data_IF_354846709190
#
_entry.id   IF_354846709190
#
_cell.length_a   1.000
_cell.length_b   1.000
_cell.length_c   1.000
_cell.angle_alpha   90.00
_cell.angle_beta   90.00
_cell.angle_gamma   90.00
#
_symmetry.space_group_name_H-M   'P 1'
#
loop_
_entity.id
_entity.type
_entity.pdbx_description
1 polymer ?
#
# COMPACT_ATOMS: atom_id res chain seq x y z
N UNK A 1 -1.47 4.44 22.51
CA UNK A 1 -2.20 4.37 21.10
C UNK A 1 -2.98 3.26 20.69
N UNK A 2 -4.08 3.23 19.62
CA UNK A 2 -4.81 2.05 19.79
C UNK A 2 -4.36 1.60 18.12
N UNK A 3 -4.27 0.01 18.34
CA UNK A 3 -4.17 -0.81 16.87
C UNK A 3 -4.48 0.13 15.44
N UNK A 4 -5.90 0.59 15.31
CA UNK A 4 -6.20 1.37 14.26
C UNK A 4 -5.84 2.33 14.23
N UNK A 5 -4.68 3.04 15.11
CA UNK A 5 -3.87 4.22 14.52
C UNK A 5 -2.17 4.09 14.26
N UNK A 6 -1.93 2.64 14.68
CA UNK A 6 -0.76 2.11 14.39
C UNK A 6 -1.59 1.49 13.13
N UNK A 7 -2.05 1.02 12.27
CA UNK A 7 -2.12 0.42 10.92
C UNK A 7 -2.49 1.29 9.98
N UNK A 8 -3.22 2.39 10.09
CA UNK A 8 -3.48 3.96 9.54
C UNK A 8 -1.63 4.55 9.12
N UNK A 9 -1.26 4.61 10.43
CA UNK A 9 0.39 5.55 10.23
C UNK A 9 1.52 4.50 9.38
N UNK A 10 0.91 2.98 9.51
CA UNK A 10 1.68 1.89 8.88
C UNK A 10 1.08 1.90 6.86
N UNK A 11 -0.17 2.11 6.67
CA UNK A 11 -0.60 2.48 5.18
C UNK A 11 0.28 3.60 4.78
N UNK A 12 0.30 4.79 5.41
CA UNK A 12 0.41 5.84 5.56
C UNK A 12 2.26 5.99 4.73
N UNK A 13 3.02 5.05 5.38
CA UNK A 13 4.43 5.15 5.46
C UNK A 13 4.66 4.70 4.21
N UNK A 14 4.06 3.22 4.22
CA UNK A 14 4.11 2.05 3.01
C UNK A 14 3.85 3.22 1.76
N UNK A 15 3.24 3.72 1.79
CA UNK A 15 2.39 4.44 0.50
C UNK A 15 3.28 6.24 -0.20
N UNK A 16 4.42 6.42 1.25
CA UNK A 16 4.66 7.56 1.23
C UNK A 16 5.95 6.91 0.13
N UNK A 17 6.85 8.02 -0.75
CA UNK A 17 8.12 7.48 -1.48
C UNK A 17 8.89 8.05 -0.42
N UNK A 18 10.20 7.49 -0.92
CA UNK A 18 11.44 8.16 -0.23
C UNK A 18 11.63 8.98 -0.64
N UNK A 19 12.48 10.13 0.21
CA UNK A 19 12.52 11.28 -0.31
C UNK A 19 14.01 11.17 -0.70
N UNK A 20 15.16 10.27 -0.80
CA UNK A 20 16.66 10.56 -0.96
C UNK A 20 16.97 8.72 -1.35
N UNK A 21 18.02 9.08 -1.60
CA UNK A 21 19.09 7.26 -1.82
C UNK A 21 18.82 6.87 -3.16
N UNK A 22 18.86 5.28 -3.03
CA UNK A 22 18.77 4.61 -4.46
C UNK A 22 17.36 4.61 -4.99
N UNK A 23 16.36 4.66 -3.91
CA UNK A 23 14.99 4.29 -4.10
C UNK A 23 14.23 5.21 -4.09
N UNK A 24 14.89 6.39 -4.28
CA UNK A 24 14.22 7.95 -4.66
C UNK A 24 12.71 7.53 -5.27
N UNK A 25 11.96 8.49 -4.58
CA UNK A 25 10.38 8.11 -5.72
C UNK A 25 9.65 7.25 -5.80
N UNK A 26 9.99 6.25 -5.34
CA UNK A 26 9.81 4.72 -5.29
C UNK A 26 9.09 4.61 -3.85
N UNK A 27 7.73 4.11 -3.42
CA UNK A 27 7.35 3.92 -2.25
C UNK A 27 7.62 2.37 -1.61
N UNK A 28 7.87 1.99 -0.55
CA UNK A 28 7.46 0.72 0.03
C UNK A 28 7.01 -0.37 -0.45
N UNK A 29 5.95 -0.05 -1.03
CA UNK A 29 4.99 -1.20 -1.64
C UNK A 29 5.29 -1.28 -2.64
N UNK A 30 5.97 0.02 -4.11
CA UNK A 30 6.92 -0.74 -4.86
C UNK A 30 7.71 -1.03 -5.07
N UNK A 31 8.53 -0.99 -3.82
CA UNK A 31 9.95 -1.38 -3.83
C UNK A 31 10.07 -2.80 -3.25
N UNK A 32 8.79 -3.38 -2.90
CA UNK A 32 8.19 -4.87 -2.50
C UNK A 32 8.10 -5.68 -3.73
N UNK A 33 7.98 -4.90 -5.05
CA UNK A 33 7.07 -5.63 -5.99
C UNK A 33 5.99 -6.04 -6.08
N UNK A 34 4.77 -5.10 -5.03
CA UNK A 34 3.64 -5.38 -4.42
C UNK A 34 2.66 -4.47 -5.36
N UNK A 35 1.88 -5.26 -6.49
CA UNK A 35 0.90 -4.71 -7.43
C UNK A 35 -0.22 -4.47 -6.56
N UNK A 36 -0.26 -3.05 -6.02
CA UNK A 36 -1.57 -2.96 -5.71
C UNK A 36 -2.13 -1.77 -7.11
N UNK A 37 -3.65 -1.72 -7.02
CA UNK A 37 -4.11 -1.01 -8.06
C UNK A 37 -4.01 1.06 -7.84
N UNK A 38 -3.57 1.08 -6.34
CA UNK A 38 -2.90 2.48 -6.50
C UNK A 38 -1.60 2.36 -5.53
N UNK A 39 -1.23 3.31 -5.56
CA UNK A 39 -0.03 3.74 -3.87
C UNK A 39 -0.14 4.60 -3.44
N UNK A 40 -1.43 5.97 -3.68
CA UNK A 40 -1.87 6.82 -3.02
C UNK A 40 -2.50 6.56 -1.70
N UNK A 41 -2.03 6.68 -0.22
CA UNK A 41 -2.87 6.94 0.31
C UNK A 41 -4.13 7.05 0.70
N UNK A 42 -4.92 7.82 0.44
CA UNK A 42 -5.81 8.02 0.42
C UNK A 42 -6.96 7.65 -0.66
N UNK A 43 -6.27 7.18 -1.85
CA UNK A 43 -7.34 6.64 -2.58
C UNK A 43 -7.49 5.02 -2.17
N UNK A 44 -6.48 4.27 -1.70
CA UNK A 44 -6.47 3.10 -0.51
C UNK A 44 -7.76 3.50 0.10
N UNK A 45 -7.01 4.03 1.31
CA UNK A 45 -7.80 4.49 2.50
C UNK A 45 -9.52 4.40 2.13
N UNK A 46 -10.06 5.34 0.94
CA UNK A 46 -11.12 5.68 0.73
C UNK A 46 -12.09 4.40 0.02
N UNK A 47 -11.20 3.39 -0.78
CA UNK A 47 -12.04 2.04 -1.45
C UNK A 47 -12.21 1.16 -0.57
N UNK A 48 -13.37 0.29 -1.12
CA UNK A 48 -14.03 -0.88 -0.22
C UNK A 48 -13.38 -1.48 0.09
N UNK A 49 -13.38 -2.12 1.74
CA UNK A 49 -12.12 -2.90 1.68
C UNK A 49 -12.50 -4.48 1.69
N UNK A 50 -13.94 -4.71 1.28
CA UNK A 50 -14.17 -5.82 0.38
C UNK A 50 -13.64 -6.34 -0.90
N UNK A 51 -13.82 -4.70 -2.03
CA UNK A 51 -13.26 -5.18 -2.87
C UNK A 51 -11.83 -4.99 -3.17
N UNK A 52 -11.13 -4.58 -2.19
CA UNK A 52 -9.63 -4.23 -2.48
C UNK A 52 -9.46 -5.58 -1.44
N UNK A 53 -10.14 -6.54 -0.80
CA UNK A 53 -9.42 -7.59 -0.58
C UNK A 53 -9.43 -8.13 -1.78
N UNK A 54 -10.68 -8.46 -2.19
CA UNK A 54 -10.74 -9.18 -3.65
C UNK A 54 -9.92 -9.43 -4.53
N UNK A 55 -9.91 -7.80 -4.74
CA UNK A 55 -8.65 -7.64 -5.82
C UNK A 55 -7.02 -7.98 -5.39
N UNK A 56 -6.47 -7.80 -4.24
CA UNK A 56 -5.59 -8.11 -3.65
C UNK A 56 -5.33 -9.74 -3.39
N UNK A 57 -6.46 -10.25 -3.57
CA UNK A 57 -6.34 -12.24 -3.54
C UNK A 57 -6.34 -12.41 -5.17
N UNK A 58 -6.85 -11.94 -6.08
CA UNK A 58 -6.87 -12.47 -6.89
C UNK A 58 -5.56 -12.22 -7.82
N UNK A 59 -4.90 -11.60 -7.55
CA UNK A 59 -3.02 -11.30 -7.75
C UNK A 59 -2.74 -12.33 -7.33
N UNK A 60 -2.42 -12.56 -6.01
CA UNK A 60 -1.56 -13.46 -5.37
C UNK A 60 -1.40 -14.75 -6.07
N UNK A 61 -2.02 -15.33 -7.34
CA UNK A 61 -1.79 -16.46 -7.84
C UNK A 61 -1.68 -16.62 -9.06
N UNK A 62 -0.58 -16.71 -9.85
CA UNK A 62 0.40 -17.02 -10.74
C UNK A 62 0.26 -18.43 -10.52
N UNK A 63 -0.97 -18.97 -11.25
CA UNK A 63 -0.57 -20.40 -11.88
C UNK A 63 1.05 -20.69 -12.91
#
# INVERSE_FOLDING_TARGET
MTQPMLDLKRLFWNCHPFGSGPRKDVCPYQALGLELPTHDFWELLNTDPTELTQQLSTQANPE
#
